data_IF_652537729277
#
_entry.id   IF_652537729277
#
_cell.length_a   1.000
_cell.length_b   1.000
_cell.length_c   1.000
_cell.angle_alpha   90.00
_cell.angle_beta   90.00
_cell.angle_gamma   90.00
#
_symmetry.space_group_name_H-M   'P 1'
#
loop_
_entity.id
_entity.type
_entity.pdbx_description
1 polymer ?
#
# COMPACT_ATOMS: atom_id res chain seq x y z
N UNK A 1 4.67 23.55 30.38
CA UNK A 1 4.17 23.05 29.57
C UNK A 1 5.33 24.44 28.52
N UNK A 2 6.03 23.83 27.81
CA UNK A 2 6.63 25.01 27.00
C UNK A 2 6.00 25.47 25.79
N UNK A 3 5.61 27.26 26.06
CA UNK A 3 5.11 27.81 25.03
C UNK A 3 6.15 28.10 24.50
N UNK A 4 5.70 27.62 22.68
CA UNK A 4 6.28 28.13 21.94
C UNK A 4 5.93 29.22 21.21
N UNK A 5 6.53 30.61 21.04
CA UNK A 5 6.31 31.79 20.94
C UNK A 5 6.93 31.52 19.03
N UNK A 6 6.18 32.11 18.39
CA UNK A 6 6.60 32.19 16.85
C UNK A 6 6.06 33.64 16.30
N UNK A 7 7.71 34.27 16.44
CA UNK A 7 7.84 35.23 15.62
C UNK A 7 7.86 35.23 14.14
N UNK A 8 6.47 36.06 13.66
CA UNK A 8 6.48 36.17 11.98
C UNK A 8 7.50 36.92 11.83
N UNK A 9 8.34 36.53 10.70
CA UNK A 9 9.38 36.71 10.12
C UNK A 9 8.69 37.52 8.89
N UNK A 10 9.13 38.36 8.11
CA UNK A 10 8.75 38.51 6.48
C UNK A 10 9.36 37.84 5.80
N UNK A 11 9.04 37.60 4.55
CA UNK A 11 9.52 36.49 3.55
C UNK A 11 10.87 37.01 3.51
N UNK A 12 11.40 38.36 3.13
CA UNK A 12 12.47 39.31 3.17
C UNK A 12 13.51 38.69 3.93
N UNK A 13 13.21 39.03 5.26
CA UNK A 13 14.20 38.30 6.20
C UNK A 13 14.40 36.60 6.03
N UNK A 14 13.65 35.78 5.93
CA UNK A 14 13.92 34.89 5.28
C UNK A 14 14.40 33.77 4.66
N UNK A 15 14.85 34.59 3.08
CA UNK A 15 15.24 34.61 2.50
C UNK A 15 16.63 35.23 2.42
N UNK A 16 16.78 36.21 2.96
CA UNK A 16 17.88 36.70 3.83
C UNK A 16 18.80 36.01 4.41
N UNK A 17 18.51 35.03 5.81
CA UNK A 17 19.00 34.11 6.14
C UNK A 17 19.11 32.86 5.58
N UNK A 18 18.85 32.48 4.66
CA UNK A 18 18.91 31.37 3.91
C UNK A 18 20.07 31.49 2.84
N UNK A 19 20.91 33.01 2.79
CA UNK A 19 21.77 33.08 2.32
C UNK A 19 22.98 33.33 2.74
N UNK A 20 22.89 33.17 4.29
CA UNK A 20 24.27 33.54 4.82
C UNK A 20 24.94 32.23 5.39
N UNK A 21 23.53 31.00 5.54
CA UNK A 21 24.01 29.58 6.03
C UNK A 21 24.85 28.97 4.85
N UNK A 22 26.32 28.75 5.00
CA UNK A 22 26.98 27.72 3.87
C UNK A 22 25.85 26.05 4.16
N UNK A 23 25.70 26.04 3.06
CA UNK A 23 24.77 24.49 2.88
C UNK A 23 25.43 23.50 2.71
N UNK A 24 26.34 23.51 3.96
CA UNK A 24 27.33 21.72 4.63
C UNK A 24 26.20 21.51 5.09
N UNK A 25 25.95 20.17 4.79
CA UNK A 25 24.55 18.82 5.96
C UNK A 25 23.87 18.37 5.27
N UNK A 26 22.82 19.79 4.40
CA UNK A 26 21.63 19.35 4.01
C UNK A 26 21.50 19.60 2.15
N UNK A 27 22.68 19.48 1.47
CA UNK A 27 22.66 19.43 0.29
C UNK A 27 22.45 17.77 0.33
N UNK A 28 21.31 17.20 0.70
CA UNK A 28 21.08 15.81 0.89
C UNK A 28 20.16 16.16 -0.38
N UNK A 29 20.92 16.25 -1.72
CA UNK A 29 19.83 15.95 -3.38
C UNK A 29 18.77 15.38 -3.29
N UNK A 30 17.66 15.64 -3.49
CA UNK A 30 16.18 15.15 -2.63
C UNK A 30 15.93 14.12 -3.87
N UNK A 31 16.33 14.09 -4.77
CA UNK A 31 16.33 13.53 -6.18
C UNK A 31 17.18 12.04 -5.60
N UNK A 32 18.45 12.22 -4.63
CA UNK A 32 19.22 11.20 -3.89
C UNK A 32 18.24 10.69 -3.03
N UNK A 33 17.85 11.12 -2.49
CA UNK A 33 16.99 10.55 -1.22
C UNK A 33 15.41 9.96 -1.78
N UNK A 34 15.34 10.56 -3.32
CA UNK A 34 14.04 9.56 -3.77
C UNK A 34 14.60 8.53 -4.81
N UNK A 35 15.64 8.52 -5.36
CA UNK A 35 16.38 7.48 -6.38
C UNK A 35 17.49 7.19 -5.35
N UNK A 36 18.12 6.40 -4.98
CA UNK A 36 19.13 5.47 -4.85
C UNK A 36 18.78 3.73 -5.05
N UNK A 37 18.12 3.22 -5.64
CA UNK A 37 18.01 1.94 -6.17
C UNK A 37 18.51 2.05 -7.71
N UNK A 38 19.48 1.79 -8.29
CA UNK A 38 19.64 1.75 -9.67
C UNK A 38 18.78 0.87 -10.49
N UNK A 39 18.21 1.09 -11.61
CA UNK A 39 17.02 0.67 -12.03
C UNK A 39 17.05 -0.93 -12.10
N UNK A 40 18.10 -1.44 -12.23
CA UNK A 40 18.49 -3.00 -12.48
C UNK A 40 18.24 -3.77 -10.93
N UNK A 41 18.37 -3.19 -9.66
CA UNK A 41 18.33 -3.42 -8.80
C UNK A 41 17.17 -3.78 -8.20
N UNK A 42 15.92 -3.16 -8.96
CA UNK A 42 14.64 -2.68 -8.29
C UNK A 42 13.39 -3.78 -8.53
N UNK A 43 13.82 -4.79 -9.38
CA UNK A 43 12.96 -5.92 -10.27
C UNK A 43 12.93 -7.20 -9.34
N UNK A 44 12.98 -7.59 -8.03
CA UNK A 44 12.96 -8.23 -6.81
C UNK A 44 12.01 -8.09 -6.01
N UNK A 45 11.11 -8.62 -5.74
CA UNK A 45 10.03 -9.26 -5.06
C UNK A 45 10.86 -9.52 -3.62
N UNK A 46 9.93 -9.06 -2.61
CA UNK A 46 10.48 -9.40 -1.25
C UNK A 46 10.52 -10.91 -0.99
N UNK A 47 11.17 -11.33 -0.01
CA UNK A 47 11.35 -12.62 0.67
C UNK A 47 9.54 -12.87 1.67
N UNK A 48 8.91 -11.95 1.87
CA UNK A 48 8.10 -12.52 2.42
C UNK A 48 6.58 -12.69 1.44
N UNK A 49 7.09 -11.17 0.19
CA UNK A 49 6.24 -11.72 -1.13
C UNK A 49 6.60 -13.21 -1.43
N UNK A 50 7.51 -13.55 -1.59
CA UNK A 50 7.70 -15.18 -1.96
C UNK A 50 6.85 -16.17 -1.31
N UNK A 51 6.95 -16.29 -0.03
CA UNK A 51 6.27 -16.99 1.03
C UNK A 51 4.93 -16.67 0.80
N UNK A 52 4.08 -15.71 0.54
CA UNK A 52 2.63 -15.14 0.36
C UNK A 52 2.63 -15.91 -1.00
N UNK A 53 3.02 -15.50 -2.16
CA UNK A 53 2.64 -16.28 -3.30
C UNK A 53 2.83 -17.74 -3.10
N UNK A 54 3.76 -18.51 -2.40
CA UNK A 54 4.04 -19.71 -1.81
C UNK A 54 2.81 -20.64 -1.19
N UNK A 55 1.92 -19.95 -0.76
CA UNK A 55 0.89 -19.78 0.26
C UNK A 55 -0.62 -19.97 -0.09
N UNK A 56 -0.73 -18.78 -1.79
CA UNK A 56 -1.68 -19.31 -2.55
C UNK A 56 -1.72 -20.52 -3.17
N UNK A 57 -2.95 -20.94 -3.31
CA UNK A 57 -3.42 -21.61 -4.61
C UNK A 57 -2.83 -21.29 -5.80
N UNK A 58 -2.95 -22.23 -6.74
CA UNK A 58 -1.93 -22.30 -8.11
C UNK A 58 -2.58 -21.03 -8.71
N UNK A 59 -3.65 -21.42 -9.27
CA UNK A 59 -4.62 -20.91 -9.49
C UNK A 59 -4.57 -19.58 -9.31
N UNK A 60 -4.51 -19.00 -8.38
CA UNK A 60 -5.06 -17.47 -7.34
C UNK A 60 -3.82 -16.92 -7.87
N UNK A 61 -2.63 -17.67 -8.27
CA UNK A 61 -1.46 -16.77 -7.78
C UNK A 61 -1.01 -15.37 -8.85
N UNK A 62 -0.71 -14.02 -8.61
CA UNK A 62 -1.46 -13.41 -9.26
C UNK A 62 0.66 -13.10 -10.17
N UNK A 63 0.93 -13.44 -11.06
CA UNK A 63 1.95 -13.62 -12.02
C UNK A 63 2.04 -12.70 -12.61
N UNK A 64 1.20 -12.34 -13.25
CA UNK A 64 1.31 -11.19 -14.03
C UNK A 64 1.70 -9.70 -13.25
N UNK A 65 0.90 -9.48 -12.07
CA UNK A 65 1.23 -8.73 -10.95
C UNK A 65 2.93 -8.70 -10.81
N UNK A 66 3.25 -9.64 -9.90
CA UNK A 66 4.26 -9.82 -9.50
C UNK A 66 5.56 -9.53 -10.69
N UNK A 67 5.14 -10.24 -12.30
CA UNK A 67 6.36 -9.34 -13.24
C UNK A 67 6.02 -7.85 -13.45
N UNK A 68 4.97 -7.47 -13.62
CA UNK A 68 4.94 -6.12 -13.74
C UNK A 68 4.91 -5.04 -13.04
N UNK A 69 4.04 -5.61 -11.85
CA UNK A 69 4.01 -4.49 -10.97
C UNK A 69 4.72 -5.08 -9.44
N UNK A 70 5.96 -5.55 -9.22
CA UNK A 70 6.36 -6.19 -8.11
C UNK A 70 6.12 -5.32 -7.10
N UNK A 71 6.22 -3.75 -6.87
CA UNK A 71 5.97 -2.59 -5.78
C UNK A 71 4.07 -3.46 -5.11
N UNK A 72 3.75 -3.46 -6.16
CA UNK A 72 2.27 -3.53 -6.02
C UNK A 72 1.90 -5.21 -5.02
N UNK A 73 2.61 -5.50 -5.72
CA UNK A 73 3.24 -7.19 -5.27
C UNK A 73 3.34 -7.63 -3.41
N UNK A 74 4.45 -6.52 -3.27
CA UNK A 74 5.29 -6.61 -1.87
C UNK A 74 4.55 -6.03 -0.93
N UNK A 75 3.66 -4.75 -1.47
CA UNK A 75 2.44 -3.79 -0.41
C UNK A 75 1.48 -4.96 0.25
N UNK A 76 0.58 -5.75 -1.32
CA UNK A 76 -0.09 -6.41 -0.91
C UNK A 76 0.22 -7.65 -0.49
N UNK A 77 1.29 -8.15 -0.48
CA UNK A 77 1.62 -8.84 0.28
C UNK A 77 2.03 -9.38 2.12
N UNK A 78 2.29 -7.60 2.22
CA UNK A 78 2.53 -6.64 3.42
C UNK A 78 1.06 -6.53 4.21
N UNK A 79 0.24 -6.36 3.59
CA UNK A 79 -1.16 -5.95 3.89
C UNK A 79 -2.27 -7.21 3.94
N UNK A 80 -2.05 -8.07 3.24
CA UNK A 80 -3.00 -9.40 3.13
C UNK A 80 -3.22 -9.87 4.23
N UNK A 81 -2.54 -9.95 5.51
CA UNK A 81 -2.78 -10.24 6.82
C UNK A 81 -3.77 -9.68 7.39
N UNK A 82 -3.91 -8.52 6.94
CA UNK A 82 -4.99 -7.40 7.47
C UNK A 82 -6.63 -7.52 6.30
N UNK A 83 -7.08 -8.44 6.41
CA UNK A 83 -8.62 -8.07 5.11
C UNK A 83 -9.23 -7.22 4.96
N UNK A 84 -9.36 -6.12 6.49
CA UNK A 84 -10.14 -5.43 5.71
C UNK A 84 -9.31 -3.99 5.29
N UNK A 85 -7.77 -4.12 5.37
CA UNK A 85 -7.16 -3.07 4.68
C UNK A 85 -6.82 -3.53 3.79
N UNK A 86 -6.45 -5.16 3.03
CA UNK A 86 -6.39 -5.43 1.73
C UNK A 86 -7.46 -5.34 1.06
N UNK A 87 -8.64 -5.61 1.49
CA UNK A 87 -10.21 -5.41 0.98
C UNK A 87 -10.04 -3.72 0.10
N UNK A 88 -9.61 -2.88 0.80
CA UNK A 88 -9.69 -1.41 1.00
C UNK A 88 -8.29 -0.77 -0.40
N UNK A 89 -7.15 -2.07 0.01
CA UNK A 89 -6.47 -1.22 -0.92
C UNK A 89 -6.50 -1.98 -2.11
N UNK A 90 -7.14 -3.59 -2.22
CA UNK A 90 -7.86 -3.83 -3.56
C UNK A 90 -8.35 -2.78 -4.58
N UNK A 91 -9.58 -2.37 -3.28
CA UNK A 91 -10.69 -0.90 -4.04
C UNK A 91 -10.07 -0.29 -4.46
N UNK A 92 -8.86 0.70 -3.83
CA UNK A 92 -8.41 1.63 -4.63
C UNK A 92 -7.40 1.25 -5.83
N UNK A 93 -6.66 -0.16 -6.18
CA UNK A 93 -6.13 -0.11 -6.80
C UNK A 93 -7.35 -0.13 -8.24
N UNK A 94 -8.56 -0.72 -7.89
CA UNK A 94 -9.79 -1.02 -8.98
C UNK A 94 -10.06 0.24 -9.25
N UNK A 95 -10.67 1.20 -8.35
CA UNK A 95 -11.24 2.56 -8.51
C UNK A 95 -10.03 3.02 -8.52
N UNK A 96 -10.23 4.10 -9.87
CA UNK A 96 -9.47 4.94 -10.05
C UNK A 96 -10.66 6.54 -9.98
N UNK A 97 -10.19 6.78 -9.25
CA UNK A 97 -10.66 8.21 -8.23
C UNK A 97 -10.16 9.38 -8.61
N UNK A 98 -8.98 9.50 -9.55
CA UNK A 98 -7.84 10.49 -9.63
C UNK A 98 -8.14 10.93 -11.04
N UNK A 99 -8.45 9.85 -11.82
CA UNK A 99 -8.67 10.38 -13.08
C UNK A 99 -6.84 10.74 -14.21
N UNK A 100 -7.16 10.40 -14.98
CA UNK A 100 -5.69 10.26 -15.94
C UNK A 100 -4.66 9.18 -16.34
N UNK A 101 -5.23 8.27 -15.59
CA UNK A 101 -4.09 6.68 -15.48
C UNK A 101 -4.20 6.06 -16.74
N UNK A 102 -3.45 4.98 -17.54
CA UNK A 102 -4.67 4.43 -18.40
C UNK A 102 -4.76 3.31 -17.91
N UNK A 103 -4.99 2.66 -16.40
CA UNK A 103 -5.68 1.52 -15.84
C UNK A 103 -4.63 0.08 -15.57
N UNK A 104 -4.88 -1.00 -15.49
CA UNK A 104 -4.08 -2.13 -15.34
C UNK A 104 -4.47 -2.94 -16.74
N UNK A 105 -3.08 -3.56 -17.21
CA UNK A 105 -3.53 -4.62 -18.39
C UNK A 105 -4.79 -5.43 -18.08
N UNK A 106 -5.56 -5.85 -19.08
CA UNK A 106 -6.50 -7.22 -18.74
C UNK A 106 -6.42 -8.14 -17.94
N UNK A 107 -4.98 -8.52 -18.03
CA UNK A 107 -4.57 -9.79 -17.43
C UNK A 107 -4.28 -9.66 -15.76
N UNK A 108 -3.72 -8.62 -15.91
CA UNK A 108 -3.33 -7.98 -14.01
C UNK A 108 -4.60 -7.77 -13.50
N UNK A 109 -5.69 -6.83 -13.89
CA UNK A 109 -6.94 -6.66 -13.80
C UNK A 109 -7.55 -7.82 -13.17
N UNK A 110 -7.65 -9.15 -14.08
CA UNK A 110 -8.39 -10.28 -13.63
C UNK A 110 -8.02 -10.97 -12.57
N UNK A 111 -6.31 -10.92 -12.17
CA UNK A 111 -5.82 -11.49 -10.88
C UNK A 111 -6.29 -10.42 -10.03
N UNK A 112 -5.95 -9.59 -9.84
CA UNK A 112 -6.26 -8.46 -8.90
C UNK A 112 -7.87 -9.22 -8.81
N UNK A 113 -9.22 -9.36 -9.62
CA UNK A 113 -10.17 -9.38 -8.81
C UNK A 113 -10.74 -11.02 -9.01
N UNK A 114 -9.80 -11.74 -8.75
CA UNK A 114 -9.55 -12.99 -8.38
C UNK A 114 -8.74 -13.65 -7.00
N UNK A 115 -7.99 -12.46 -6.59
CA UNK A 115 -7.32 -12.28 -5.45
C UNK A 115 -8.47 -11.76 -4.54
N UNK A 116 -9.08 -10.31 -5.06
CA UNK A 116 -10.54 -10.02 -4.18
C UNK A 116 -11.31 -11.27 -3.61
N UNK A 117 -12.14 -11.48 -5.19
CA UNK A 117 -13.24 -12.52 -4.69
C UNK A 117 -12.44 -14.22 -3.61
N UNK A 118 -11.07 -14.23 -3.75
CA UNK A 118 -10.60 -15.72 -2.78
C UNK A 118 -10.67 -14.67 -1.31
N UNK A 119 -10.06 -13.08 -1.25
CA UNK A 119 -10.10 -13.05 -0.06
C UNK A 119 -11.59 -12.60 0.63
N UNK A 120 -12.19 -12.43 -0.14
CA UNK A 120 -14.09 -12.86 0.48
C UNK A 120 -14.29 -13.75 0.97
N UNK A 121 -14.18 -14.63 0.13
CA UNK A 121 -14.62 -15.98 0.56
C UNK A 121 -13.83 -16.63 1.55
N UNK A 122 -12.19 -16.54 2.14
CA UNK A 122 -11.93 -16.84 3.45
C UNK A 122 -11.84 -15.56 4.29
N UNK A 123 -12.55 -14.82 4.18
CA UNK A 123 -13.06 -13.47 5.30
C UNK A 123 -14.97 -14.24 5.49
N UNK A 124 -15.32 -14.47 4.35
CA UNK A 124 -16.94 -14.92 4.87
C UNK A 124 -17.07 -16.09 5.64
N UNK A 125 -15.78 -17.19 5.60
CA UNK A 125 -15.98 -17.90 6.23
C UNK A 125 -15.95 -18.22 7.66
N UNK A 126 -14.41 -16.94 8.10
CA UNK A 126 -14.29 -16.79 9.24
C UNK A 126 -15.31 -15.82 9.76
N UNK A 127 -16.65 -15.24 9.54
CA UNK A 127 -17.65 -14.43 9.41
C UNK A 127 -18.84 -15.23 10.14
N UNK A 128 -18.80 -16.74 10.02
CA UNK A 128 -19.71 -17.66 10.65
C UNK A 128 -20.22 -17.43 12.21
N UNK A 129 -19.37 -16.77 12.55
CA UNK A 129 -19.56 -17.02 14.03
C UNK A 129 -20.30 -15.21 14.62
N UNK A 130 -21.17 -14.82 13.80
CA UNK A 130 -21.63 -13.96 14.46
C UNK A 130 -23.29 -13.66 14.44
N UNK A 131 -23.82 -14.96 14.05
CA UNK A 131 -25.53 -15.40 14.42
C UNK A 131 -25.61 -16.19 15.24
N UNK A 132 -24.84 -16.84 15.91
CA UNK A 132 -25.30 -17.89 16.78
C UNK A 132 -25.46 -17.30 18.50
N UNK A 133 -24.97 -16.17 18.61
CA UNK A 133 -25.33 -15.47 20.08
C UNK A 133 -27.07 -14.92 19.86
N UNK A 134 -28.21 -15.06 19.19
CA UNK A 134 -29.07 -14.19 19.22
C UNK A 134 -30.42 -15.27 18.87
N UNK A 135 -30.21 -16.79 19.37
CA UNK A 135 -31.09 -17.75 18.81
C UNK A 135 -32.05 -18.33 20.25
N UNK A 136 -31.84 -17.58 21.56
CA UNK A 136 -31.49 -18.31 22.96
C UNK A 136 -33.05 -17.23 24.06
N UNK A 137 -34.00 -16.80 23.09
CA UNK A 137 -34.47 -15.48 24.18
C UNK A 137 -36.08 -15.88 23.70
N UNK A 138 -36.34 -16.94 23.13
CA UNK A 138 -38.27 -17.60 22.73
C UNK A 138 -38.76 -19.02 23.13
N UNK A 139 -38.00 -19.68 23.94
CA UNK A 139 -39.18 -20.26 24.77
C UNK A 139 -38.87 -20.26 26.31
N UNK A 140 -39.33 -19.56 27.36
CA UNK A 140 -40.15 -20.40 28.21
C UNK A 140 -40.55 -18.92 29.31
#
# INVERSE_FOLDING_TARGET
MKEFNFEKVSIQEAINDLKDKPLNALDLDWKTLRSTLPATQKVRIDTATRTWLGALPQDIRPNWLVKQYPRIADLLAEVWKRPAACRQYLDELTFDQRGGRQGFPPAVALELATLKDFLNRLNTEKRGDVWDVWDDDHLR
#
